data_IF_255331752030
#
_entry.id   IF_255331752030
#
_cell.length_a   1.000
_cell.length_b   1.000
_cell.length_c   1.000
_cell.angle_alpha   90.00
_cell.angle_beta   90.00
_cell.angle_gamma   90.00
#
_symmetry.space_group_name_H-M   'P 1'
#
loop_
_entity.id
_entity.type
_entity.pdbx_description
1 polymer ?
#
# COMPACT_ATOMS: atom_id res chain seq x y z
N UNK A 1 7.01 1.34 -30.37
CA UNK A 1 6.65 0.22 -28.76
C UNK A 1 6.59 0.62 -27.59
N UNK A 2 8.02 0.93 -27.29
CA UNK A 2 8.48 1.87 -25.69
C UNK A 2 7.82 2.71 -25.47
N UNK A 3 7.43 3.45 -26.00
CA UNK A 3 6.25 4.93 -26.12
C UNK A 3 4.80 5.15 -26.34
N UNK A 4 4.98 3.77 -26.75
CA UNK A 4 3.32 4.05 -26.17
C UNK A 4 3.09 3.98 -25.28
N UNK A 5 1.58 4.86 -25.78
CA UNK A 5 0.79 5.42 -24.42
C UNK A 5 0.22 4.49 -23.10
N UNK A 6 -0.21 3.27 -24.29
CA UNK A 6 -0.92 2.27 -23.83
C UNK A 6 -0.51 1.28 -22.75
N UNK A 7 1.42 0.73 -23.64
CA UNK A 7 2.21 0.17 -22.85
C UNK A 7 2.57 0.45 -22.00
N UNK A 8 3.32 2.02 -21.82
CA UNK A 8 3.42 2.57 -20.76
C UNK A 8 2.68 3.00 -19.57
N UNK A 9 1.45 3.21 -19.91
CA UNK A 9 -0.26 2.84 -19.23
C UNK A 9 -0.23 1.29 -18.06
N UNK A 10 -0.02 0.33 -19.27
CA UNK A 10 -0.35 -1.07 -18.40
C UNK A 10 1.29 -1.40 -17.66
N UNK A 11 2.13 -1.02 -18.24
CA UNK A 11 3.69 -1.00 -17.48
C UNK A 11 3.82 -0.61 -15.64
N UNK A 12 2.74 1.01 -15.95
CA UNK A 12 2.52 1.86 -14.78
C UNK A 12 1.80 1.39 -13.90
N UNK A 13 0.58 0.77 -14.02
CA UNK A 13 -0.49 -0.28 -13.60
C UNK A 13 -0.06 -1.35 -13.02
N UNK A 14 0.94 -1.82 -13.91
CA UNK A 14 1.80 -3.40 -13.29
C UNK A 14 2.69 -3.22 -12.16
N UNK A 15 3.55 -1.95 -12.45
CA UNK A 15 4.65 -1.56 -10.98
C UNK A 15 3.66 -0.75 -9.47
N UNK A 16 2.56 -0.40 -9.92
CA UNK A 16 2.24 0.47 -8.94
C UNK A 16 0.77 -0.92 -8.18
N UNK A 17 0.52 -1.25 -8.83
CA UNK A 17 -0.61 -2.04 -8.16
C UNK A 17 0.44 -3.76 -7.88
N UNK A 18 1.16 -4.27 -8.57
CA UNK A 18 2.44 -5.10 -8.16
C UNK A 18 2.58 -4.65 -7.25
N UNK A 19 3.43 -3.55 -6.31
CA UNK A 19 3.78 -3.44 -4.91
C UNK A 19 2.95 -3.99 -3.94
N UNK A 20 1.68 -3.56 -4.35
CA UNK A 20 0.62 -3.77 -2.88
C UNK A 20 0.41 -5.24 -3.45
N UNK A 21 0.22 -5.95 -4.40
CA UNK A 21 0.53 -7.36 -4.51
C UNK A 21 1.47 -8.06 -3.50
N UNK A 22 2.73 -7.71 -3.60
CA UNK A 22 3.83 -8.22 -2.95
C UNK A 22 3.52 -7.69 -1.90
N UNK A 23 3.52 -6.72 -1.56
CA UNK A 23 3.60 -6.08 0.45
C UNK A 23 2.51 -6.96 0.73
N UNK A 24 1.33 -7.20 0.09
CA UNK A 24 0.40 -8.14 0.49
C UNK A 24 1.00 -9.69 1.04
N UNK A 25 1.40 -10.42 -0.32
CA UNK A 25 2.41 -11.63 0.20
C UNK A 25 3.31 -11.79 1.04
N UNK A 26 4.37 -10.24 1.43
CA UNK A 26 5.07 -10.25 2.18
C UNK A 26 4.45 -10.41 3.57
N UNK A 27 3.31 -9.73 3.98
CA UNK A 27 2.67 -9.54 5.05
C UNK A 27 1.89 -10.98 5.32
N UNK A 28 1.74 -11.39 4.74
CA UNK A 28 1.47 -12.71 5.26
C UNK A 28 2.42 -13.87 5.60
N UNK A 29 3.45 -13.83 5.24
CA UNK A 29 4.88 -14.18 5.73
C UNK A 29 5.14 -13.51 7.10
N UNK A 30 4.73 -12.22 7.46
CA UNK A 30 5.17 -11.53 8.71
C UNK A 30 4.10 -11.53 9.83
N UNK A 31 3.06 -12.57 9.15
CA UNK A 31 1.44 -11.80 9.99
C UNK A 31 1.75 -11.60 11.78
N UNK A 32 2.30 -12.65 11.78
CA UNK A 32 2.38 -12.81 13.34
C UNK A 32 2.98 -11.32 14.11
N UNK A 33 4.11 -10.94 13.51
CA UNK A 33 5.02 -9.61 13.96
C UNK A 33 4.37 -8.84 13.51
N UNK A 34 3.02 -8.35 12.52
CA UNK A 34 2.98 -7.32 12.59
C UNK A 34 1.51 -7.62 13.00
N UNK A 35 0.65 -8.51 13.17
CA UNK A 35 -0.64 -8.20 14.33
C UNK A 35 -0.08 -8.02 15.69
N UNK A 36 1.00 -8.33 16.31
CA UNK A 36 2.00 -7.81 17.15
C UNK A 36 2.01 -6.11 17.83
N UNK A 37 2.52 -6.24 16.16
CA UNK A 37 2.52 -4.12 16.44
C UNK A 37 1.29 -3.28 16.33
N UNK A 38 0.79 -3.52 15.43
CA UNK A 38 -0.77 -3.33 15.53
C UNK A 38 -1.85 -3.16 16.60
N UNK A 39 -1.63 -4.50 17.12
CA UNK A 39 -2.30 -4.84 18.78
C UNK A 39 -1.64 -3.91 19.94
N UNK A 40 -0.70 -3.92 19.79
CA UNK A 40 0.14 -2.61 20.59
C UNK A 40 -0.45 -1.38 20.23
N UNK A 41 -0.98 -1.26 19.09
CA UNK A 41 -1.48 0.08 19.15
C UNK A 41 -2.65 0.33 19.27
N UNK A 42 -3.18 -0.54 19.65
CA UNK A 42 -4.79 -0.39 20.08
C UNK A 42 -5.64 -0.60 19.13
N UNK A 43 -5.26 -1.07 18.03
CA UNK A 43 -6.36 -1.32 16.78
C UNK A 43 -7.22 -2.20 17.01
N UNK A 44 -8.34 -2.22 17.01
CA UNK A 44 -9.60 -3.50 17.84
C UNK A 44 -9.07 -4.42 16.87
N UNK A 45 -9.33 -5.66 17.14
CA UNK A 45 -9.09 -7.03 16.65
C UNK A 45 -8.14 -6.84 15.63
N UNK A 46 -6.66 -7.18 16.20
CA UNK A 46 -5.74 -6.62 14.84
C UNK A 46 -5.34 -7.75 14.08
N UNK A 47 -5.85 -8.81 14.55
CA UNK A 47 -5.86 -9.81 13.65
C UNK A 47 -6.97 -9.80 12.37
N UNK A 48 -7.94 -9.54 12.60
CA UNK A 48 -9.13 -9.40 11.60
C UNK A 48 -8.61 -8.28 11.01
N UNK A 49 -8.58 -6.97 11.50
CA UNK A 49 -7.87 -5.53 11.00
C UNK A 49 -6.66 -6.10 9.72
N UNK A 50 -5.82 -6.86 10.18
CA UNK A 50 -4.73 -7.37 9.52
C UNK A 50 -4.65 -7.75 7.84
N UNK A 51 -5.60 -9.10 8.24
CA UNK A 51 -6.10 -9.95 7.48
C UNK A 51 -6.69 -9.07 6.64
N UNK A 52 -7.65 -8.28 6.78
CA UNK A 52 -8.53 -7.70 5.73
C UNK A 52 -7.24 -6.50 4.81
N UNK A 53 -6.57 -5.79 5.73
CA UNK A 53 -5.38 -4.94 4.85
C UNK A 53 -4.83 -5.93 3.92
N UNK A 54 -4.19 -6.96 4.32
CA UNK A 54 -3.60 -7.86 3.58
C UNK A 54 -4.26 -8.33 2.40
N UNK A 55 -5.84 -8.40 2.62
CA UNK A 55 -6.75 -8.84 1.58
C UNK A 55 -6.87 -7.61 0.65
N UNK A 56 -7.02 -6.55 1.30
CA UNK A 56 -7.04 -5.51 0.23
C UNK A 56 -6.07 -5.27 -0.45
N UNK A 57 -4.80 -5.35 -0.19
CA UNK A 57 -3.67 -4.85 -1.03
C UNK A 57 -3.63 -6.60 -1.84
N UNK A 58 -3.58 -6.92 -1.72
CA UNK A 58 -3.73 -8.39 -2.72
C UNK A 58 -4.65 -8.53 -3.78
N UNK A 59 -6.18 -8.24 -3.69
CA UNK A 59 -7.14 -8.18 -4.61
C UNK A 59 -6.82 -6.70 -5.30
N UNK A 60 -7.37 -5.55 -4.79
CA UNK A 60 -6.68 -4.12 -5.25
C UNK A 60 -5.69 -4.37 -5.96
N UNK A 61 -4.30 -4.65 -5.62
CA UNK A 61 -3.14 -4.53 -6.07
C UNK A 61 -3.69 -5.28 -8.05
N UNK A 62 -3.96 -6.54 -7.49
CA UNK A 62 -4.25 -6.89 -8.96
C UNK A 62 -5.53 -6.59 -9.66
N UNK A 63 -6.05 -6.30 -9.25
CA UNK A 63 -6.70 -5.31 -9.67
C UNK A 63 -6.59 -3.88 -10.40
N UNK A 64 -6.02 -3.29 -10.15
CA UNK A 64 -5.27 -2.29 -10.60
C UNK A 64 -4.17 -3.07 -11.90
N UNK A 65 -3.29 -3.83 -11.67
CA UNK A 65 -2.62 -4.16 -12.48
C UNK A 65 -3.50 -5.07 -14.13
N UNK A 66 -4.48 -5.74 -13.24
CA UNK A 66 -5.11 -6.26 -14.82
C UNK A 66 -5.69 -5.38 -15.52
N UNK A 67 -5.92 -3.68 -14.93
CA UNK A 67 -6.68 -2.95 -15.88
C UNK A 67 -8.12 -2.77 -15.32
N UNK A 68 -8.47 -3.27 -14.39
CA UNK A 68 -9.99 -3.43 -14.19
C UNK A 68 -10.56 -3.29 -12.67
N UNK A 69 -11.69 -2.09 -12.99
CA UNK A 69 -12.41 -1.47 -11.76
C UNK A 69 -11.18 -0.77 -11.01
N UNK A 70 -9.94 -0.05 -11.75
CA UNK A 70 -9.28 0.81 -11.43
C UNK A 70 -9.88 2.11 -10.42
N UNK A 71 -10.70 2.85 -10.72
CA UNK A 71 -11.28 3.90 -9.81
C UNK A 71 -11.28 3.39 -8.19
N UNK A 72 -12.86 2.39 -8.03
CA UNK A 72 -12.95 1.63 -6.77
C UNK A 72 -11.17 0.73 -6.30
N UNK A 73 -10.70 0.23 -6.81
CA UNK A 73 -9.24 -0.18 -6.51
C UNK A 73 -8.12 0.50 -5.84
N UNK A 74 -7.78 1.38 -6.77
CA UNK A 74 -6.79 2.69 -6.58
C UNK A 74 -7.65 3.60 -5.13
N UNK A 75 -8.51 3.73 -4.73
CA UNK A 75 -9.71 4.32 -3.87
C UNK A 75 -9.27 3.50 -3.08
N UNK A 76 -9.17 2.46 -2.78
CA UNK A 76 -9.44 1.56 -1.82
C UNK A 76 -7.85 1.23 -1.38
N UNK A 77 -6.56 1.64 -2.23
CA UNK A 77 -5.50 1.76 -2.23
C UNK A 77 -4.69 2.93 -1.84
N UNK A 78 -5.71 3.79 -1.64
CA UNK A 78 -5.43 5.12 -1.31
C UNK A 78 -5.64 5.17 0.31
N UNK A 79 -6.98 4.94 0.51
CA UNK A 79 -7.68 4.43 1.81
C UNK A 79 -6.40 4.08 2.80
N UNK A 80 -6.00 2.47 2.68
CA UNK A 80 -5.43 1.28 2.49
C UNK A 80 -3.76 2.63 3.31
N UNK A 81 -3.33 3.05 2.19
CA UNK A 81 -2.04 4.00 2.44
C UNK A 81 -1.90 5.04 3.38
N UNK A 82 -3.07 5.73 3.49
CA UNK A 82 -3.30 6.29 4.86
C UNK A 82 -3.18 5.66 5.93
N UNK A 83 -4.48 4.92 6.38
CA UNK A 83 -4.31 3.72 7.25
C UNK A 83 -2.98 3.33 7.67
N UNK A 84 -2.29 2.98 6.93
CA UNK A 84 -1.08 1.77 7.26
C UNK A 84 -0.19 3.09 7.34
N UNK A 85 0.07 4.13 6.63
CA UNK A 85 0.76 5.10 6.94
C UNK A 85 0.94 5.49 8.79
N UNK A 86 -0.49 5.33 9.17
CA UNK A 86 -0.61 6.32 10.49
C UNK A 86 -0.13 5.39 11.77
N UNK A 87 -0.41 3.65 11.19
CA UNK A 87 -0.51 2.95 11.77
C UNK A 87 1.18 2.36 11.95
N UNK A 88 1.78 2.85 10.99
CA UNK A 88 3.37 2.13 10.89
C UNK A 88 4.66 3.18 11.10
N UNK A 89 4.39 3.92 10.39
CA UNK A 89 5.46 5.30 10.33
C UNK A 89 5.43 6.81 11.14
N UNK A 90 4.30 6.34 12.22
CA UNK A 90 4.73 7.21 13.01
C UNK A 90 6.00 8.20 14.07
N UNK A 91 6.95 8.29 12.59
CA UNK A 91 8.19 9.10 12.88
C UNK A 91 8.23 10.27 14.04
N UNK A 92 7.35 10.94 14.56
CA UNK A 92 7.16 12.11 15.57
C UNK A 92 7.75 11.36 17.28
N UNK A 93 7.35 9.87 16.95
CA UNK A 93 7.96 9.40 18.32
C UNK A 93 9.24 8.30 18.20
N UNK A 94 10.05 8.81 17.44
CA UNK A 94 11.26 8.09 16.78
C UNK A 94 12.03 8.84 16.74
N UNK A 95 13.12 8.32 16.99
CA UNK A 95 14.87 9.11 16.83
C UNK A 95 15.60 8.60 15.75
N UNK A 96 16.79 9.19 15.62
CA UNK A 96 18.05 8.43 14.64
C UNK A 96 17.61 7.75 13.85
N UNK A 97 18.02 6.84 13.11
CA UNK A 97 18.05 6.10 11.99
C UNK A 97 16.55 5.62 11.47
N UNK A 98 15.89 5.34 12.97
CA UNK A 98 14.57 4.57 12.72
C UNK A 98 13.59 5.44 12.36
N UNK A 99 13.53 6.77 12.89
CA UNK A 99 13.22 8.22 12.63
C UNK A 99 12.84 8.22 11.19
N UNK A 100 14.27 8.41 10.52
CA UNK A 100 14.28 8.44 8.74
C UNK A 100 13.98 7.26 7.83
N UNK A 101 13.83 6.41 8.69
CA UNK A 101 13.55 5.27 7.61
C UNK A 101 11.81 5.28 7.56
N UNK A 102 11.62 5.58 9.08
CA UNK A 102 9.83 6.16 8.76
C UNK A 102 9.57 7.01 8.10
N UNK A 103 10.33 7.79 8.07
CA UNK A 103 10.09 9.66 7.17
C UNK A 103 10.10 9.16 5.34
N UNK A 104 11.07 8.52 5.18
CA UNK A 104 10.99 7.77 3.99
C UNK A 104 10.19 6.82 3.62
N UNK A 105 9.72 6.24 4.71
CA UNK A 105 8.62 4.86 3.94
C UNK A 105 7.39 5.90 3.94
N UNK A 106 6.98 7.22 4.66
CA UNK A 106 5.96 8.03 4.21
C UNK A 106 5.94 8.26 3.29
N UNK A 107 7.02 8.84 3.13
CA UNK A 107 7.37 9.88 1.63
C UNK A 107 7.03 8.96 0.49
N UNK A 108 7.56 7.80 0.92
CA UNK A 108 7.34 6.51 -0.16
C UNK A 108 5.95 6.48 -0.75
N UNK A 109 4.94 6.40 0.58
CA UNK A 109 3.64 6.27 0.22
C UNK A 109 2.55 7.22 -0.04
N UNK A 110 3.66 8.66 0.16
CA UNK A 110 2.89 9.48 -0.45
C UNK A 110 2.90 9.57 -2.11
N UNK A 111 3.91 9.27 -2.65
CA UNK A 111 4.40 9.06 -3.92
C UNK A 111 3.52 8.23 -4.59
N UNK A 112 3.19 6.63 -3.83
CA UNK A 112 2.34 6.19 -4.38
C UNK A 112 0.72 6.34 -4.13
N UNK A 113 0.13 7.49 -3.50
CA UNK A 113 -0.80 7.76 -2.97
C UNK A 113 -1.35 8.60 -4.81
N UNK A 114 -0.14 9.67 -4.60
CA UNK A 114 0.07 10.47 -6.10
C UNK A 114 -0.23 9.84 -7.16
N UNK A 115 0.24 8.82 -7.93
CA UNK A 115 0.30 7.07 -8.40
C UNK A 115 -0.96 6.78 -8.59
N UNK A 116 -1.60 6.25 -7.90
CA UNK A 116 -3.37 6.02 -7.46
C UNK A 116 -4.21 7.09 -7.95
N UNK A 117 -4.02 8.36 -7.53
CA UNK A 117 -4.77 9.76 -8.34
C UNK A 117 -4.62 9.67 -9.77
N UNK A 118 -3.08 9.40 -10.11
CA UNK A 118 -3.12 9.26 -11.90
C UNK A 118 -3.85 8.17 -12.13
N UNK A 119 -3.76 6.77 -11.80
CA UNK A 119 -4.20 5.47 -11.84
C UNK A 119 -5.85 5.92 -12.29
N UNK A 120 -6.45 6.71 -11.49
CA UNK A 120 -7.61 6.96 -11.03
C UNK A 120 -8.46 8.10 -12.06
N UNK A 121 -7.38 8.80 -13.04
CA UNK A 121 -7.32 9.92 -13.83
C UNK A 121 -7.70 9.46 -15.55
N UNK A 122 -6.54 7.88 -14.84
CA UNK A 122 -6.75 7.61 -16.49
C UNK A 122 -8.03 6.56 -17.09
#
# INVERSE_FOLDING_TARGET
MLTDPVFLIAVGRLLIGGVFVFAGLRNIANFQTLEGIIGRRGVPWPKAALAFGILLQVLAGGLVMAGVWLVPAAAALLLFLVLASLMFHNFWDHEGIDRSNRINSLAGNVALAGGFLFVMAM
#
